data_IF_950383531828
#
_entry.id   IF_950383531828
#
_cell.length_a   1.000
_cell.length_b   1.000
_cell.length_c   1.000
_cell.angle_alpha   90.00
_cell.angle_beta   90.00
_cell.angle_gamma   90.00
#
_symmetry.space_group_name_H-M   'P 1'
#
loop_
_entity.id
_entity.type
_entity.pdbx_description
1 polymer ?
#
# COMPACT_ATOMS: atom_id res chain seq x y z
N UNK A 1 10.47 -25.02 -26.70
CA UNK A 1 11.38 -24.36 -25.69
C UNK A 1 11.49 -23.16 -27.11
N UNK A 2 11.86 -22.20 -27.11
CA UNK A 2 12.31 -21.02 -28.46
C UNK A 2 13.85 -21.00 -28.76
N UNK A 3 14.14 -21.13 -29.98
CA UNK A 3 15.72 -21.12 -29.88
C UNK A 3 15.59 -19.57 -30.87
N UNK A 4 16.28 -18.58 -31.04
CA UNK A 4 16.45 -17.32 -31.53
C UNK A 4 18.11 -17.54 -32.30
N UNK A 5 17.98 -16.89 -33.55
CA UNK A 5 19.25 -16.57 -33.97
C UNK A 5 20.40 -15.43 -33.01
N UNK A 6 21.66 -15.52 -33.33
CA UNK A 6 22.85 -14.71 -32.45
C UNK A 6 22.30 -13.44 -33.18
N UNK A 7 21.80 -12.96 -34.17
CA UNK A 7 21.73 -12.05 -35.05
C UNK A 7 20.37 -10.84 -34.61
N UNK A 8 19.42 -11.44 -33.99
CA UNK A 8 18.00 -11.05 -33.32
C UNK A 8 18.77 -11.20 -31.76
N UNK A 9 18.94 -12.29 -31.14
CA UNK A 9 19.21 -12.33 -29.65
C UNK A 9 19.99 -10.73 -29.62
N UNK A 10 21.27 -10.37 -30.34
CA UNK A 10 22.07 -9.44 -30.18
C UNK A 10 21.33 -7.93 -29.87
N UNK A 11 20.15 -7.66 -30.98
CA UNK A 11 19.02 -6.27 -30.82
C UNK A 11 18.12 -6.22 -30.04
N UNK A 12 17.43 -7.38 -29.78
CA UNK A 12 16.38 -7.53 -28.49
C UNK A 12 16.94 -8.67 -27.47
N UNK A 13 17.88 -8.61 -26.81
CA UNK A 13 18.26 -9.27 -25.82
C UNK A 13 17.68 -8.71 -24.57
N UNK A 14 17.78 -7.66 -24.03
CA UNK A 14 17.10 -6.92 -23.03
C UNK A 14 15.32 -8.06 -22.99
N UNK A 15 14.35 -7.61 -24.01
CA UNK A 15 13.49 -8.21 -23.76
C UNK A 15 13.28 -10.02 -23.72
N UNK A 16 14.17 -10.38 -24.68
CA UNK A 16 14.76 -11.79 -24.03
C UNK A 16 15.37 -12.37 -23.02
N UNK A 17 15.72 -11.75 -21.61
CA UNK A 17 16.21 -11.39 -20.36
C UNK A 17 15.35 -11.47 -19.94
N UNK A 18 14.29 -10.55 -20.13
CA UNK A 18 12.71 -10.33 -19.04
C UNK A 18 11.77 -11.56 -19.62
N UNK A 19 11.84 -12.08 -20.37
CA UNK A 19 10.99 -13.41 -21.14
C UNK A 19 11.87 -14.68 -20.32
N UNK A 20 12.94 -14.46 -20.20
CA UNK A 20 13.83 -15.55 -19.16
C UNK A 20 13.78 -15.09 -17.83
N UNK A 21 13.66 -14.30 -17.19
CA UNK A 21 12.85 -14.00 -15.96
C UNK A 21 11.81 -14.11 -15.49
N UNK A 22 10.77 -14.31 -16.27
CA UNK A 22 9.55 -14.87 -16.21
C UNK A 22 9.20 -16.63 -16.19
N UNK A 23 10.41 -17.29 -16.10
CA UNK A 23 10.49 -18.26 -16.74
C UNK A 23 10.54 -18.85 -18.16
N UNK A 24 10.65 -18.04 -19.21
CA UNK A 24 10.48 -18.59 -20.65
C UNK A 24 12.11 -18.74 -20.76
N UNK A 25 12.77 -19.82 -20.67
CA UNK A 25 14.19 -20.05 -20.94
C UNK A 25 14.39 -20.32 -22.83
N UNK A 26 15.24 -19.48 -23.41
CA UNK A 26 15.68 -19.83 -24.82
C UNK A 26 16.87 -20.29 -25.09
N UNK A 27 16.82 -20.28 -26.16
CA UNK A 27 18.06 -20.81 -26.84
C UNK A 27 18.99 -20.28 -27.98
N UNK A 28 20.03 -19.06 -27.65
CA UNK A 28 21.00 -18.87 -29.06
C UNK A 28 21.45 -20.03 -30.05
N UNK A 29 21.10 -19.75 -31.36
CA UNK A 29 22.02 -20.56 -32.04
C UNK A 29 22.43 -19.56 -33.31
N UNK A 30 23.67 -20.21 -33.83
CA UNK A 30 24.24 -19.61 -35.28
C UNK A 30 24.38 -20.63 -36.26
N UNK A 31 24.15 -20.17 -37.76
CA UNK A 31 24.03 -20.89 -38.52
C UNK A 31 23.09 -22.17 -38.18
N UNK A 32 21.88 -22.16 -37.61
CA UNK A 32 21.18 -23.47 -36.87
C UNK A 32 21.57 -24.12 -36.26
N UNK A 33 22.81 -24.00 -35.34
CA UNK A 33 23.40 -24.88 -34.93
C UNK A 33 22.90 -24.07 -33.11
N UNK A 34 22.72 -24.73 -32.31
CA UNK A 34 22.38 -24.23 -30.83
C UNK A 34 23.77 -23.81 -30.02
N UNK A 35 23.97 -22.86 -29.71
CA UNK A 35 25.67 -22.87 -28.90
C UNK A 35 25.22 -22.68 -27.44
N UNK A 36 24.04 -21.54 -26.72
CA UNK A 36 24.08 -21.14 -25.63
C UNK A 36 22.66 -21.49 -25.18
N UNK A 37 22.48 -22.24 -23.97
CA UNK A 37 20.95 -21.71 -23.14
C UNK A 37 20.76 -20.66 -22.41
N UNK A 38 19.52 -19.47 -22.16
CA UNK A 38 19.57 -18.62 -21.47
C UNK A 38 18.27 -19.50 -20.64
N UNK A 39 18.60 -18.84 -19.16
CA UNK A 39 17.69 -19.05 -18.15
C UNK A 39 18.11 -18.21 -16.89
N UNK A 40 16.33 -18.29 -16.43
CA UNK A 40 16.43 -17.58 -15.15
C UNK A 40 17.69 -18.11 -14.06
N UNK A 41 18.31 -17.00 -13.44
CA UNK A 41 19.10 -17.55 -12.70
C UNK A 41 18.25 -17.73 -11.27
N UNK A 42 18.24 -19.40 -10.98
CA UNK A 42 17.75 -19.71 -9.85
C UNK A 42 18.56 -19.06 -8.66
N UNK A 43 18.09 -17.19 -7.96
CA UNK A 43 18.85 -16.96 -6.70
C UNK A 43 18.57 -17.81 -5.71
N UNK A 44 19.78 -18.53 -5.06
CA UNK A 44 19.27 -18.77 -3.54
C UNK A 44 18.83 -17.98 -2.90
N UNK A 45 17.70 -18.25 -2.84
CA UNK A 45 16.37 -17.72 -1.91
C UNK A 45 17.70 -18.01 -0.21
N UNK A 46 18.55 -17.42 -0.07
CA UNK A 46 19.31 -17.10 1.32
C UNK A 46 17.98 -17.57 1.96
N UNK A 47 18.02 -18.98 2.80
CA UNK A 47 17.15 -19.42 3.57
C UNK A 47 17.67 -17.88 4.96
N UNK A 48 16.12 -17.63 5.66
CA UNK A 48 16.12 -16.61 6.25
C UNK A 48 15.79 -17.58 7.54
N UNK A 49 16.84 -17.62 8.36
CA UNK A 49 17.28 -17.96 9.62
C UNK A 49 16.21 -17.29 10.83
N UNK A 50 15.22 -17.34 10.44
CA UNK A 50 13.96 -17.18 11.58
C UNK A 50 13.78 -18.10 12.61
N UNK A 51 14.04 -17.77 13.80
CA UNK A 51 14.22 -18.64 14.97
C UNK A 51 15.03 -19.01 15.62
N UNK A 52 16.17 -18.21 15.20
CA UNK A 52 17.70 -18.52 15.58
C UNK A 52 17.29 -18.48 17.03
N UNK A 53 16.76 -17.17 17.90
CA UNK A 53 16.66 -16.72 19.54
C UNK A 53 15.34 -17.47 19.93
N UNK A 54 14.94 -18.47 19.24
CA UNK A 54 13.44 -18.76 19.73
C UNK A 54 13.92 -19.82 20.91
N UNK A 55 13.18 -19.42 22.17
CA UNK A 55 13.35 -19.61 23.55
C UNK A 55 14.70 -18.81 24.22
N UNK A 56 15.66 -17.95 23.66
CA UNK A 56 16.89 -17.45 24.39
C UNK A 56 15.74 -16.39 24.80
N UNK A 57 14.85 -15.98 25.20
CA UNK A 57 14.10 -14.47 25.45
C UNK A 57 12.81 -15.11 25.76
N UNK A 58 12.63 -14.79 27.40
CA UNK A 58 11.49 -14.82 27.74
C UNK A 58 10.90 -13.67 27.66
N UNK A 59 9.88 -13.35 27.39
CA UNK A 59 8.96 -12.33 27.62
C UNK A 59 8.11 -12.09 28.78
N UNK A 60 8.54 -11.14 29.44
CA UNK A 60 7.57 -11.02 30.89
C UNK A 60 5.88 -10.95 30.75
N UNK A 61 5.14 -11.37 31.86
CA UNK A 61 3.95 -11.31 31.34
C UNK A 61 3.21 -10.13 32.22
N UNK A 62 4.09 -8.98 32.25
CA UNK A 62 3.76 -7.40 32.06
C UNK A 62 4.57 -6.51 31.24
N UNK A 63 5.04 -7.61 30.24
CA UNK A 63 6.00 -6.55 29.06
C UNK A 63 5.44 -5.40 28.48
N UNK A 64 3.68 -5.20 28.82
CA UNK A 64 3.37 -4.05 28.03
C UNK A 64 3.17 -2.95 29.37
N UNK A 65 3.30 -3.45 30.55
CA UNK A 65 3.19 -1.93 31.24
C UNK A 65 4.72 -1.78 32.13
N UNK A 66 5.52 -2.76 31.52
CA UNK A 66 7.42 -2.24 31.77
C UNK A 66 7.69 -0.33 31.65
N UNK A 67 7.55 -0.18 32.32
CA UNK A 67 8.53 1.29 32.34
C UNK A 67 7.03 2.63 32.02
N UNK A 68 5.64 1.85 32.00
CA UNK A 68 4.87 2.77 31.70
C UNK A 68 4.89 4.44 32.72
N UNK A 69 5.31 4.31 34.39
CA UNK A 69 5.43 5.19 34.66
C UNK A 69 6.45 6.42 34.46
N UNK A 70 7.55 5.77 33.59
CA UNK A 70 9.00 6.57 33.51
C UNK A 70 8.07 6.74 32.10
N UNK A 71 7.95 6.58 31.44
CA UNK A 71 6.74 7.05 29.93
C UNK A 71 6.14 8.19 30.01
N UNK A 72 5.16 7.92 31.16
CA UNK A 72 4.01 8.87 31.55
C UNK A 72 4.77 10.18 31.84
N UNK A 73 5.80 9.81 32.97
CA UNK A 73 6.47 11.10 33.18
C UNK A 73 7.21 11.66 32.31
N UNK A 74 8.00 10.97 31.28
CA UNK A 74 8.68 11.79 30.36
C UNK A 74 7.54 12.50 29.30
N UNK A 75 6.32 11.52 28.92
CA UNK A 75 5.37 11.99 27.32
C UNK A 75 3.93 12.43 27.89
N UNK A 76 3.50 12.34 29.17
CA UNK A 76 2.19 12.11 29.41
C UNK A 76 1.46 13.67 29.73
N UNK A 77 2.90 14.77 29.84
CA UNK A 77 2.47 16.42 30.09
C UNK A 77 2.32 16.79 28.99
N UNK A 78 1.62 16.02 27.59
CA UNK A 78 1.27 16.96 26.13
C UNK A 78 -0.05 16.82 25.79
N UNK A 79 -0.59 16.82 26.88
CA UNK A 79 -2.67 16.39 26.28
C UNK A 79 -2.78 17.81 26.72
N UNK A 80 -2.22 19.31 27.16
CA UNK A 80 -3.00 20.28 27.14
C UNK A 80 -2.11 21.63 26.61
N UNK A 81 -1.63 21.41 25.60
CA UNK A 81 -1.40 22.73 24.98
C UNK A 81 -1.38 22.38 23.79
N UNK A 82 -2.61 22.96 23.17
CA UNK A 82 -2.62 22.71 21.74
C UNK A 82 -4.03 23.37 21.57
N UNK A 83 -4.88 24.40 21.03
CA UNK A 83 -5.81 24.98 21.18
C UNK A 83 -7.18 25.22 21.62
N UNK A 84 -7.82 26.02 22.19
CA UNK A 84 -9.23 26.28 22.60
C UNK A 84 -9.91 26.34 21.33
N UNK A 85 -10.73 24.79 21.36
CA UNK A 85 -11.62 25.55 20.23
C UNK A 85 -12.54 26.40 20.00
N UNK A 86 -12.42 27.12 18.74
CA UNK A 86 -12.83 28.77 19.10
C UNK A 86 -14.22 28.34 19.50
N UNK A 87 -15.40 29.19 19.25
CA UNK A 87 -16.76 29.55 19.58
C UNK A 87 -17.20 28.91 18.51
N UNK A 88 -18.09 28.00 17.62
CA UNK A 88 -18.05 27.79 16.42
C UNK A 88 -19.14 28.79 15.78
N UNK A 89 -19.10 28.75 15.03
CA UNK A 89 -19.73 30.02 14.69
C UNK A 89 -21.66 29.90 14.14
N UNK A 90 -22.52 30.59 15.34
CA UNK A 90 -23.68 30.22 15.39
C UNK A 90 -24.56 30.40 13.92
N UNK A 91 -24.75 29.60 13.26
CA UNK A 91 -25.48 29.80 12.08
C UNK A 91 -26.78 29.85 12.52
N UNK A 92 -27.57 30.83 11.76
CA UNK A 92 -28.76 31.50 12.43
C UNK A 92 -29.72 30.03 11.93
N UNK A 93 -30.03 29.64 12.74
CA UNK A 93 -31.50 28.50 12.51
C UNK A 93 -32.45 29.19 12.53
N UNK A 94 -33.38 29.60 11.32
CA UNK A 94 -34.49 30.18 11.28
C UNK A 94 -35.59 29.34 12.18
N UNK A 95 -36.39 30.17 12.79
CA UNK A 95 -37.17 30.00 13.99
C UNK A 95 -38.42 29.76 12.75
N UNK A 96 -38.99 27.98 13.82
CA UNK A 96 -40.31 27.82 13.12
C UNK A 96 -41.41 28.71 13.63
N UNK A 97 -41.94 29.87 12.62
CA UNK A 97 -43.16 30.31 12.85
C UNK A 97 -44.30 29.87 12.53
N UNK A 98 -44.65 28.93 12.96
CA UNK A 98 -46.68 28.83 12.98
C UNK A 98 -47.35 29.61 12.99
N UNK A 99 -48.47 29.30 12.05
CA UNK A 99 -49.89 30.09 12.41
C UNK A 99 -50.09 31.21 11.75
N UNK A 100 -51.43 31.41 10.20
CA UNK A 100 -52.05 31.53 9.88
C UNK A 100 -52.11 33.26 9.03
N UNK A 101 -52.43 32.94 7.91
CA UNK A 101 -53.56 33.17 7.09
C UNK A 101 -53.39 33.38 5.71
N UNK A 102 -54.25 32.27 5.06
CA UNK A 102 -55.42 32.86 3.93
C UNK A 102 -54.77 32.66 2.51
N UNK A 103 -55.21 32.06 1.75
CA UNK A 103 -55.73 32.16 0.57
C UNK A 103 -54.76 31.75 -0.95
N UNK A 104 -55.27 30.14 -1.08
CA UNK A 104 -54.87 30.10 -2.44
C UNK A 104 -56.23 30.50 -3.43
N UNK A 105 -56.32 30.44 -4.54
CA UNK A 105 -55.65 30.49 -5.75
C UNK A 105 -55.92 31.14 -6.69
N UNK A 106 -55.95 30.74 -7.81
CA UNK A 106 -55.35 29.73 -9.30
C UNK A 106 -54.37 30.61 -10.43
N UNK A 107 -54.13 29.75 -11.24
CA UNK A 107 -54.86 29.65 -12.49
C UNK A 107 -53.11 30.01 -13.36
N UNK A 108 -52.79 29.02 -14.97
CA UNK A 108 -53.69 28.33 -15.33
C UNK A 108 -52.22 27.50 -16.09
N UNK A 109 -52.68 26.15 -16.77
CA UNK A 109 -51.14 25.21 -17.20
C UNK A 109 -51.22 25.49 -18.71
N UNK A 110 -50.71 25.22 -19.73
CA UNK A 110 -50.46 25.13 -20.85
C UNK A 110 -49.23 26.34 -21.52
N UNK A 111 -48.41 26.26 -22.84
CA UNK A 111 -48.35 25.00 -23.53
C UNK A 111 -46.53 24.11 -23.58
#
# INVERSE_FOLDING_TARGET
>A
MVTVNIHEAKTQLSKLVDLAVKGEAFVIAKAGKPLVKVAALDAPAMPRRLGFLAGEIAVPEDFNHMGEAEIAALFGRNARRGRPDGPGERSPGLRPQADALGQQPPNQPAA
#
